data_IF_750286104306
#
_entry.id   IF_750286104306
#
_cell.length_a   1.000
_cell.length_b   1.000
_cell.length_c   1.000
_cell.angle_alpha   90.00
_cell.angle_beta   90.00
_cell.angle_gamma   90.00
#
_symmetry.space_group_name_H-M   'P 1'
#
loop_
_entity.id
_entity.type
_entity.pdbx_description
1 polymer ?
#
# COMPACT_ATOMS: atom_id res chain seq x y z
N UNK A 1 -22.82 11.45 -18.93
CA UNK A 1 -21.18 10.81 -18.26
C UNK A 1 -20.59 9.12 -18.07
N UNK A 2 -19.91 8.79 -18.29
CA UNK A 2 -19.43 7.46 -18.23
C UNK A 2 -19.46 6.99 -17.09
N UNK A 3 -19.81 5.40 -16.78
CA UNK A 3 -19.74 4.53 -15.47
C UNK A 3 -18.65 5.00 -14.81
N UNK A 4 -17.00 4.84 -15.71
CA UNK A 4 -16.21 4.73 -14.66
C UNK A 4 -15.80 6.04 -13.90
N UNK A 5 -16.07 7.69 -14.69
CA UNK A 5 -15.62 8.30 -14.10
C UNK A 5 -16.56 8.84 -12.29
N UNK A 6 -17.64 8.32 -12.33
CA UNK A 6 -18.60 8.08 -11.17
C UNK A 6 -17.64 7.49 -10.10
N UNK A 7 -17.53 6.10 -10.69
CA UNK A 7 -16.70 5.05 -9.50
C UNK A 7 -15.56 5.73 -9.02
N UNK A 8 -14.73 6.53 -9.81
CA UNK A 8 -13.39 6.99 -9.64
C UNK A 8 -13.30 8.23 -8.54
N UNK A 9 -14.55 9.18 -8.92
CA UNK A 9 -14.70 10.23 -7.84
C UNK A 9 -15.73 9.75 -6.65
N UNK A 10 -16.30 8.69 -6.59
CA UNK A 10 -17.10 8.39 -5.54
C UNK A 10 -15.58 6.98 -4.30
N UNK A 11 -14.70 6.60 -4.96
CA UNK A 11 -13.58 6.14 -4.72
C UNK A 11 -12.75 7.28 -3.54
N UNK A 12 -12.57 8.11 -4.52
CA UNK A 12 -11.49 9.38 -4.18
C UNK A 12 -12.22 9.85 -2.73
N UNK A 13 -13.26 10.21 -2.99
CA UNK A 13 -14.11 11.25 -2.03
C UNK A 13 -14.26 10.43 -0.94
N UNK A 14 -14.36 8.70 -0.91
CA UNK A 14 -14.58 7.61 0.60
C UNK A 14 -13.42 7.48 0.99
N UNK A 15 -12.11 7.69 -0.22
CA UNK A 15 -10.60 7.54 0.63
C UNK A 15 -10.56 9.10 1.41
N UNK A 16 -10.96 9.55 1.55
CA UNK A 16 -10.94 11.29 2.11
C UNK A 16 -11.52 11.33 3.62
N UNK A 17 -12.81 10.76 3.18
CA UNK A 17 -13.81 10.15 4.90
C UNK A 17 -12.88 9.19 5.45
N UNK A 18 -12.32 8.45 4.91
CA UNK A 18 -11.98 7.40 5.86
C UNK A 18 -10.26 7.81 6.33
N UNK A 19 -9.27 8.88 5.72
CA UNK A 19 -8.72 9.31 6.21
C UNK A 19 -9.16 10.45 7.40
N UNK A 20 -9.85 11.14 7.11
CA UNK A 20 -10.28 12.19 8.46
C UNK A 20 -10.74 11.11 9.19
N UNK A 21 -11.05 10.09 9.55
CA UNK A 21 -11.72 9.00 10.77
C UNK A 21 -10.54 8.44 11.10
N UNK A 22 -9.30 8.13 10.15
CA UNK A 22 -8.31 7.74 10.29
C UNK A 22 -7.08 8.72 11.33
N UNK A 23 -7.19 10.09 10.73
CA UNK A 23 -6.88 11.27 11.75
C UNK A 23 -7.48 10.98 12.72
N UNK A 24 -8.83 11.51 13.13
CA UNK A 24 -9.88 11.58 14.17
C UNK A 24 -9.36 10.49 15.30
N UNK A 25 -9.46 9.07 14.82
CA UNK A 25 -9.08 8.08 15.63
C UNK A 25 -7.47 8.00 16.02
N UNK A 26 -6.90 8.76 15.72
CA UNK A 26 -5.62 8.25 16.00
C UNK A 26 -4.38 8.32 17.39
N UNK A 27 -5.59 8.49 17.96
CA UNK A 27 -5.21 8.52 19.55
C UNK A 27 -5.84 7.63 20.13
N UNK A 28 -6.97 7.33 19.72
CA UNK A 28 -8.36 5.60 20.01
C UNK A 28 -7.43 4.38 20.27
N UNK A 29 -8.11 4.06 20.90
CA UNK A 29 -7.93 2.13 21.35
C UNK A 29 -8.19 1.87 19.79
N UNK A 30 -8.23 0.81 19.89
CA UNK A 30 -8.58 -0.37 18.55
C UNK A 30 -9.84 -0.55 19.24
N UNK A 31 -10.88 -0.51 20.19
CA UNK A 31 -11.92 -1.26 20.67
C UNK A 31 -13.13 0.45 20.13
N UNK A 32 -12.30 1.56 20.09
CA UNK A 32 -12.94 2.66 19.91
C UNK A 32 -13.60 3.09 18.41
N UNK A 33 -11.95 2.08 17.68
CA UNK A 33 -11.55 2.75 16.38
C UNK A 33 -12.90 1.56 15.90
N UNK A 34 -13.22 0.48 16.10
CA UNK A 34 -14.05 -0.77 15.48
C UNK A 34 -15.55 -0.05 15.93
N UNK A 35 -15.87 0.68 17.05
CA UNK A 35 -16.49 1.00 16.84
C UNK A 35 -17.31 1.84 16.48
N UNK A 36 -16.41 2.92 16.00
CA UNK A 36 -16.60 4.47 14.84
C UNK A 36 -16.81 3.37 13.61
N UNK A 37 -16.26 2.58 13.28
CA UNK A 37 -16.39 1.92 11.53
C UNK A 37 -17.69 0.87 11.76
N UNK A 38 -18.51 0.63 13.33
CA UNK A 38 -19.09 -0.12 13.10
C UNK A 38 -20.73 1.26 12.65
N UNK A 39 -20.45 2.13 14.03
CA UNK A 39 -21.44 3.38 13.44
C UNK A 39 -21.34 3.35 11.96
N UNK A 40 -20.24 3.90 11.41
CA UNK A 40 -20.10 3.90 9.80
C UNK A 40 -21.00 3.45 8.93
N UNK A 41 -20.58 2.15 8.96
CA UNK A 41 -21.84 0.86 8.63
C UNK A 41 -22.95 0.84 9.30
N UNK A 42 -23.69 1.59 10.11
CA UNK A 42 -24.92 1.55 10.15
C UNK A 42 -25.43 2.61 9.75
N UNK A 43 -24.64 4.02 9.77
CA UNK A 43 -25.13 5.25 8.94
C UNK A 43 -25.54 4.88 7.37
N UNK A 44 -24.04 4.08 6.91
CA UNK A 44 -24.38 3.95 5.58
C UNK A 44 -25.66 2.78 5.20
N UNK A 45 -25.74 1.83 6.21
CA UNK A 45 -27.02 1.80 6.07
C UNK A 45 -28.93 1.79 6.04
N UNK A 46 -28.67 3.03 7.18
CA UNK A 46 -29.71 3.78 7.14
C UNK A 46 -30.05 5.07 6.30
N UNK A 47 -28.65 5.18 5.41
CA UNK A 47 -29.11 5.91 4.31
C UNK A 47 -29.62 5.41 3.46
N UNK A 48 -29.38 4.27 2.76
CA UNK A 48 -29.62 3.10 2.13
C UNK A 48 -31.30 2.48 1.91
N UNK A 49 -31.49 2.46 3.27
CA UNK A 49 -32.70 1.88 3.83
C UNK A 49 -33.96 3.46 3.62
N UNK A 50 -33.24 4.55 4.02
CA UNK A 50 -34.18 6.01 3.93
C UNK A 50 -33.84 6.22 1.95
N UNK A 51 -33.49 5.77 0.91
CA UNK A 51 -33.53 5.47 -0.08
C UNK A 51 -33.16 6.72 -0.81
N UNK A 52 -31.82 7.07 -0.15
CA UNK A 52 -30.61 8.06 -0.07
C UNK A 52 -30.00 7.47 -1.56
N UNK A 53 -29.38 8.46 -2.37
CA UNK A 53 -28.74 7.43 -3.30
C UNK A 53 -26.97 7.86 -2.75
N UNK A 54 -26.87 6.73 -2.59
CA UNK A 54 -25.32 5.93 -1.89
C UNK A 54 -23.83 6.54 -2.51
N UNK A 55 -24.66 6.28 -3.93
CA UNK A 55 -23.34 6.69 -5.51
C UNK A 55 -23.31 8.12 -5.65
N UNK A 56 -24.21 9.42 -4.83
CA UNK A 56 -24.37 10.64 -4.94
C UNK A 56 -23.60 11.24 -3.71
N UNK A 57 -23.35 10.36 -2.13
CA UNK A 57 -23.23 11.10 -1.24
C UNK A 57 -21.37 11.05 -1.20
N UNK A 58 -20.80 11.91 -2.17
CA UNK A 58 -19.68 12.02 -1.88
C UNK A 58 -18.82 12.11 -0.05
N UNK A 59 -18.24 11.02 0.61
CA UNK A 59 -17.45 11.22 1.79
C UNK A 59 -17.19 12.32 2.17
N UNK A 60 -16.69 13.56 1.54
CA UNK A 60 -15.90 14.50 1.81
C UNK A 60 -16.73 15.51 2.82
N UNK A 61 -18.09 15.12 2.60
CA UNK A 61 -19.35 16.05 3.23
C UNK A 61 -19.88 15.14 4.51
N UNK A 62 -19.34 14.33 5.36
CA UNK A 62 -19.31 13.83 6.24
C UNK A 62 -18.60 14.32 7.44
N UNK A 63 -19.20 15.05 8.88
CA UNK A 63 -18.54 15.86 9.80
C UNK A 63 -18.41 15.02 10.97
N UNK A 64 -17.38 14.10 11.45
CA UNK A 64 -16.89 13.75 12.97
C UNK A 64 -17.52 14.72 13.90
N UNK A 65 -18.63 14.50 14.68
CA UNK A 65 -18.87 15.24 16.01
C UNK A 65 -18.36 14.68 17.05
N UNK A 66 -17.72 15.11 18.61
CA UNK A 66 -17.43 14.55 19.57
C UNK A 66 -18.37 13.85 20.19
N UNK A 67 -18.33 12.71 20.49
CA UNK A 67 -20.13 12.74 21.45
C UNK A 67 -19.17 12.65 22.94
N UNK A 68 -20.27 12.21 23.55
CA UNK A 68 -19.45 11.95 25.48
C UNK A 68 -18.94 10.67 25.42
N UNK A 69 -18.19 10.74 26.50
CA UNK A 69 -17.06 9.95 26.88
C UNK A 69 -16.40 9.10 25.67
N UNK A 70 -15.91 9.90 24.97
CA UNK A 70 -14.72 9.85 23.60
C UNK A 70 -15.60 8.63 22.71
N UNK A 71 -16.75 8.78 22.54
CA UNK A 71 -17.63 8.10 21.05
C UNK A 71 -17.45 9.68 20.08
N UNK A 72 -17.49 9.22 18.94
CA UNK A 72 -17.81 10.29 17.79
C UNK A 72 -19.66 9.91 17.38
N UNK A 73 -20.39 10.90 16.81
CA UNK A 73 -20.91 10.88 15.80
C UNK A 73 -20.94 11.31 14.64
N UNK A 74 -21.07 10.79 13.16
CA UNK A 74 -21.21 10.62 11.84
C UNK A 74 -22.01 12.01 11.61
N UNK A 75 -22.27 12.67 10.91
CA UNK A 75 -22.82 13.09 10.78
C UNK A 75 -23.12 13.50 9.19
N UNK A 76 -24.39 13.50 8.11
CA UNK A 76 -23.90 13.70 6.72
C UNK A 76 -24.05 15.41 6.45
N UNK A 77 -23.47 16.36 6.08
CA UNK A 77 -23.66 17.48 5.63
C UNK A 77 -24.65 18.02 5.20
N UNK A 78 -25.88 18.99 5.65
CA UNK A 78 -26.72 18.92 5.15
C UNK A 78 -27.08 19.11 4.09
N UNK A 79 -26.10 19.45 2.94
CA UNK A 79 -26.31 20.10 1.93
C UNK A 79 -26.47 19.38 0.93
N UNK A 80 -26.59 18.13 0.57
CA UNK A 80 -26.49 16.70 0.04
C UNK A 80 -27.83 15.98 -0.04
N UNK A 81 -29.08 16.78 0.70
CA UNK A 81 -30.44 16.15 0.15
C UNK A 81 -30.47 16.36 -1.32
N UNK A 82 -30.46 16.19 -2.39
CA UNK A 82 -30.85 15.72 -3.79
C UNK A 82 -31.58 14.51 -3.29
N UNK A 83 -32.92 14.29 -3.51
CA UNK A 83 -33.85 13.23 -3.35
C UNK A 83 -33.38 12.33 -4.64
N UNK A 84 -33.01 11.15 -4.58
CA UNK A 84 -33.01 10.29 -5.86
C UNK A 84 -34.00 9.14 -5.85
N UNK A 85 -34.98 8.99 -7.11
CA UNK A 85 -36.17 7.44 -6.64
C UNK A 85 -35.64 6.21 -7.39
N UNK A 86 -34.42 5.52 -6.86
CA UNK A 86 -34.13 4.57 -7.21
C UNK A 86 -33.66 3.16 -6.10
N UNK A 87 -33.91 2.07 -6.15
CA UNK A 87 -34.09 1.22 -5.25
C UNK A 87 -32.68 0.77 -6.15
N UNK A 88 -31.60 0.84 -5.34
CA UNK A 88 -30.77 0.23 -5.66
C UNK A 88 -30.89 -1.19 -5.78
N UNK A 89 -30.25 -1.98 -6.49
CA UNK A 89 -30.25 -3.44 -6.76
C UNK A 89 -29.45 -3.96 -5.68
N UNK A 90 -29.25 -5.36 -5.64
CA UNK A 90 -27.99 -6.04 -4.60
C UNK A 90 -26.76 -5.51 -5.63
N UNK A 91 -26.89 -5.98 -6.64
CA UNK A 91 -25.76 -5.65 -7.17
C UNK A 91 -24.68 -4.43 -6.92
N UNK A 92 -25.74 -3.18 -7.06
CA UNK A 92 -25.53 -2.16 -6.69
C UNK A 92 -25.19 -1.68 -5.21
N UNK A 93 -25.49 -2.60 -4.52
CA UNK A 93 -25.31 -2.58 -3.35
C UNK A 93 -23.87 -2.96 -2.93
N UNK A 94 -23.82 -4.52 -3.07
CA UNK A 94 -22.30 -4.92 -3.04
C UNK A 94 -20.93 -4.24 -3.87
N UNK A 95 -21.55 -3.00 -5.02
CA UNK A 95 -20.62 -1.55 -5.72
C UNK A 95 -20.01 -1.22 -4.48
N UNK A 96 -21.09 -0.37 -3.89
CA UNK A 96 -21.12 0.62 -3.23
C UNK A 96 -20.22 0.26 -1.92
N UNK A 97 -20.45 -0.42 -1.56
CA UNK A 97 -20.04 -1.83 -0.14
C UNK A 97 -17.99 -1.76 -0.33
N UNK A 98 -17.78 -2.09 -1.75
CA UNK A 98 -16.77 -2.97 -2.64
C UNK A 98 -15.99 -1.30 -2.64
N UNK A 99 -16.52 -0.01 -3.29
CA UNK A 99 -15.97 1.21 -3.24
C UNK A 99 -15.29 1.54 -1.43
N UNK A 100 -16.24 1.34 -0.98
CA UNK A 100 -16.21 1.94 0.31
C UNK A 100 -15.11 1.71 1.02
N UNK A 101 -14.78 -0.42 1.25
CA UNK A 101 -13.83 -1.08 1.53
C UNK A 101 -12.37 -0.69 0.90
N UNK A 102 -12.37 -0.45 -0.51
CA UNK A 102 -11.55 0.01 -1.22
C UNK A 102 -10.76 0.97 -0.36
N UNK A 103 -11.63 1.96 -0.14
CA UNK A 103 -11.51 3.19 0.08
C UNK A 103 -10.46 3.24 1.54
N UNK A 104 -11.46 2.00 2.34
CA UNK A 104 -10.70 2.28 3.61
C UNK A 104 -9.28 1.38 4.02
N UNK A 105 -8.83 0.92 2.76
CA UNK A 105 -7.25 0.14 2.85
C UNK A 105 -6.51 0.64 2.99
N UNK A 106 -5.51 0.32 4.14
CA UNK A 106 -4.37 1.18 4.34
C UNK A 106 -4.68 2.31 5.57
N UNK A 107 -6.08 2.89 5.70
CA UNK A 107 -6.22 3.68 6.50
C UNK A 107 -7.35 3.10 8.01
N UNK A 108 -7.94 1.59 7.54
CA UNK A 108 -8.82 1.21 8.60
C UNK A 108 -8.15 -0.32 8.71
N UNK A 109 -8.13 -0.98 10.13
CA UNK A 109 -7.54 -2.31 10.03
C UNK A 109 -8.98 -3.25 9.62
N UNK A 110 -8.78 -4.56 9.28
CA UNK A 110 -9.29 -5.91 8.96
C UNK A 110 -11.06 -5.46 9.85
N UNK A 111 -10.42 -5.21 11.34
CA UNK A 111 -11.41 -5.93 11.53
C UNK A 111 -12.13 -4.50 11.95
N UNK A 112 -11.23 -3.53 11.75
CA UNK A 112 -12.53 -2.15 11.78
C UNK A 112 -13.34 -2.42 10.59
N UNK A 113 -12.83 -3.08 9.48
CA UNK A 113 -14.31 -3.01 8.05
C UNK A 113 -14.44 -4.28 8.11
N UNK A 114 -14.48 -5.49 8.88
CA UNK A 114 -15.88 -5.92 9.11
C UNK A 114 -16.53 -5.97 10.05
N UNK A 115 -16.16 -5.00 11.38
CA UNK A 115 -17.14 -4.08 12.07
C UNK A 115 -18.35 -3.06 11.31
N UNK A 116 -17.36 -2.41 10.28
CA UNK A 116 -18.26 -1.37 9.46
C UNK A 116 -19.53 -2.53 8.72
N UNK A 117 -18.89 -3.44 7.84
CA UNK A 117 -19.67 -4.13 7.02
C UNK A 117 -20.47 -5.40 8.02
N UNK A 118 -20.21 -5.84 9.08
CA UNK A 118 -21.61 -6.22 9.99
C UNK A 118 -22.28 -5.21 10.50
N UNK A 119 -22.22 -4.16 10.87
CA UNK A 119 -23.26 -3.03 11.34
C UNK A 119 -23.88 -2.53 9.87
N UNK A 120 -23.40 -2.75 8.93
CA UNK A 120 -24.41 -2.19 7.40
C UNK A 120 -25.35 -3.48 7.13
N UNK A 121 -24.77 -4.68 7.50
CA UNK A 121 -25.70 -5.70 7.15
C UNK A 121 -27.12 -6.21 8.50
N UNK A 122 -26.49 -5.29 9.83
CA UNK A 122 -27.23 -6.05 11.11
C UNK A 122 -28.97 -6.04 10.89
N UNK A 123 -29.47 -5.10 10.30
CA UNK A 123 -30.89 -5.07 9.98
C UNK A 123 -31.61 -6.39 8.50
N UNK A 124 -30.70 -7.09 7.69
CA UNK A 124 -30.78 -8.11 6.86
C UNK A 124 -30.38 -9.19 7.86
N UNK A 125 -31.52 -10.21 7.54
CA UNK A 125 -32.39 -11.33 8.07
C UNK A 125 -31.32 -12.34 7.25
N UNK A 126 -29.82 -12.12 7.66
CA UNK A 126 -28.81 -12.85 6.62
C UNK A 126 -28.14 -14.55 7.85
N UNK A 127 -28.42 -15.14 7.40
CA UNK A 127 -27.28 -16.30 7.90
C UNK A 127 -26.07 -16.34 7.76
N UNK A 128 -25.38 -17.24 8.94
CA UNK A 128 -24.00 -16.65 8.65
C UNK A 128 -23.42 -17.16 7.40
N UNK A 129 -24.13 -18.03 7.02
CA UNK A 129 -23.54 -18.53 5.32
C UNK A 129 -24.12 -16.83 4.26
N UNK A 130 -25.10 -16.73 4.18
CA UNK A 130 -25.33 -15.27 3.05
C UNK A 130 -24.68 -14.23 3.70
N UNK A 131 -24.36 -13.92 4.73
CA UNK A 131 -23.33 -12.72 5.37
C UNK A 131 -21.77 -13.09 4.56
N UNK A 132 -21.40 -14.58 5.01
CA UNK A 132 -19.70 -14.80 4.34
C UNK A 132 -20.11 -15.10 2.97
N UNK A 133 -20.92 -15.00 2.02
CA UNK A 133 -21.20 -15.07 0.43
C UNK A 133 -21.07 -13.74 0.02
N UNK A 134 -21.84 -12.84 0.85
CA UNK A 134 -22.12 -11.10 0.38
C UNK A 134 -21.16 -10.49 1.04
N UNK A 135 -19.77 -11.01 1.83
CA UNK A 135 -18.39 -10.30 2.09
C UNK A 135 -17.57 -10.85 1.34
N UNK A 136 -17.74 -11.92 0.45
CA UNK A 136 -16.75 -12.25 -0.21
C UNK A 136 -17.39 -11.99 -2.01
N UNK A 137 -18.61 -11.65 -2.22
CA UNK A 137 -18.61 -11.00 -3.03
C UNK A 137 -18.27 -9.39 -3.27
N UNK A 138 -18.63 -8.58 -2.17
CA UNK A 138 -17.96 -7.83 -1.97
C UNK A 138 -16.30 -7.08 -1.92
N UNK A 139 -15.17 -8.37 -1.34
CA UNK A 139 -14.43 -8.47 -1.33
C UNK A 139 -13.78 -8.68 -2.69
N UNK A 140 -14.46 -9.45 -3.59
CA UNK A 140 -14.37 -9.94 -4.92
C UNK A 140 -13.78 -8.18 -5.98
N UNK A 141 -15.12 -7.79 -5.69
CA UNK A 141 -15.51 -6.66 -6.40
C UNK A 141 -14.10 -5.39 -5.99
N UNK A 142 -14.00 -5.21 -4.63
CA UNK A 142 -13.17 -4.34 -3.91
C UNK A 142 -11.61 -4.63 -4.45
N UNK A 143 -11.67 -5.93 -4.70
CA UNK A 143 -10.00 -6.19 -5.38
C UNK A 143 -9.59 -5.63 -6.60
N UNK A 144 -10.99 -6.02 -7.30
CA UNK A 144 -11.18 -5.46 -8.87
C UNK A 144 -10.51 -3.96 -8.92
N UNK A 145 -11.56 -2.86 -8.05
CA UNK A 145 -11.65 -1.45 -7.77
C UNK A 145 -10.24 -0.85 -7.65
N UNK A 146 -9.61 -1.76 -6.39
CA UNK A 146 -8.40 -0.99 -6.23
C UNK A 146 -7.47 -1.75 -7.13
N UNK A 147 -7.16 -2.73 -7.90
CA UNK A 147 -6.34 -2.98 -8.81
C UNK A 147 -6.34 -1.89 -10.24
N UNK A 148 -7.74 -1.58 -10.09
CA UNK A 148 -7.97 -0.58 -11.15
C UNK A 148 -7.15 1.16 -11.00
N UNK A 149 -7.79 1.49 -9.21
CA UNK A 149 -6.91 2.81 -8.79
C UNK A 149 -5.81 2.22 -8.87
N UNK A 150 -5.11 1.20 -8.39
CA UNK A 150 -3.47 1.28 -8.43
C UNK A 150 -3.05 1.37 -9.54
N UNK A 151 -3.69 0.84 -10.75
CA UNK A 151 -2.99 1.10 -12.28
C UNK A 151 -3.39 2.30 -12.65
N UNK A 152 -4.13 3.98 -12.00
CA UNK A 152 -4.82 4.41 -12.40
C UNK A 152 -3.05 5.20 -11.85
N UNK A 153 -3.18 5.57 -10.56
CA UNK A 153 -1.98 6.14 -9.83
C UNK A 153 -1.09 5.76 -10.39
N UNK A 154 -0.41 4.55 -10.70
CA UNK A 154 0.92 3.96 -11.04
C UNK A 154 1.32 4.70 -12.82
N UNK A 155 -0.04 4.57 -13.76
CA UNK A 155 0.25 5.22 -14.66
C UNK A 155 0.44 7.20 -14.64
N UNK A 156 -0.42 7.96 -13.65
CA UNK A 156 0.11 8.81 -13.27
C UNK A 156 1.60 9.07 -12.77
N UNK A 157 2.09 8.90 -11.93
CA UNK A 157 3.02 8.48 -11.06
C UNK A 157 4.45 8.19 -12.74
N UNK A 158 3.86 7.05 -13.05
CA UNK A 158 4.76 6.87 -14.06
C UNK A 158 5.01 8.19 -15.36
N UNK A 159 3.85 8.40 -15.67
CA UNK A 159 3.84 9.57 -16.40
C UNK A 159 4.70 11.03 -16.06
N UNK A 160 5.04 11.26 -14.58
CA UNK A 160 5.57 12.71 -13.99
C UNK A 160 6.88 12.29 -14.66
N UNK A 161 7.68 13.20 -15.49
CA UNK A 161 8.85 13.06 -16.00
C UNK A 161 9.16 14.10 -16.78
N UNK A 162 10.18 15.08 -16.61
CA UNK A 162 10.61 16.04 -16.76
C UNK A 162 11.81 15.67 -17.93
N UNK A 163 12.06 16.93 -18.86
CA UNK A 163 13.21 15.82 -19.74
C UNK A 163 13.78 17.80 -19.85
N UNK A 164 15.39 17.39 -19.67
CA UNK A 164 16.34 18.40 -19.53
C UNK A 164 17.84 17.70 -20.47
N UNK A 165 17.59 18.51 -21.89
CA UNK A 165 18.57 18.22 -22.92
C UNK A 165 18.19 16.75 -23.15
N UNK A 166 19.55 16.01 -22.25
CA UNK A 166 19.72 14.30 -22.45
C UNK A 166 19.02 13.91 -21.58
N UNK A 167 19.32 14.42 -20.53
CA UNK A 167 18.62 14.56 -18.93
C UNK A 167 17.38 14.04 -19.08
N UNK A 168 16.37 13.11 -18.30
CA UNK A 168 15.27 12.56 -18.31
C UNK A 168 15.68 12.25 -16.31
N UNK A 169 13.65 12.32 -15.82
CA UNK A 169 13.46 12.44 -14.02
C UNK A 169 12.26 13.03 -14.03
N UNK A 170 12.46 12.67 -12.43
CA UNK A 170 11.70 13.42 -12.08
C UNK A 170 12.21 14.22 -10.48
N UNK A 171 11.77 14.87 -9.71
CA UNK A 171 11.90 15.55 -8.15
C UNK A 171 11.14 15.98 -7.59
N UNK A 172 11.04 15.29 -6.01
CA UNK A 172 10.04 15.67 -5.62
C UNK A 172 10.07 17.58 -5.23
N UNK A 173 10.90 18.01 -5.15
CA UNK A 173 10.60 19.44 -5.40
C UNK A 173 11.10 19.97 -6.86
N UNK A 174 9.76 20.62 -7.42
CA UNK A 174 9.75 20.97 -8.78
C UNK A 174 10.98 22.30 -9.49
N UNK A 175 11.51 22.53 -8.15
CA UNK A 175 12.47 23.84 -8.65
C UNK A 175 13.78 23.04 -9.09
N UNK A 176 14.08 21.91 -8.41
CA UNK A 176 15.21 21.46 -8.60
C UNK A 176 15.82 20.70 -10.42
N UNK A 177 16.62 21.58 -10.70
CA UNK A 177 17.27 20.82 -12.11
C UNK A 177 17.38 20.00 -12.26
N UNK A 178 17.29 18.53 -13.21
CA UNK A 178 17.46 17.50 -13.33
C UNK A 178 19.07 17.77 -13.41
N UNK A 179 20.03 19.01 -14.48
CA UNK A 179 21.84 18.16 -14.20
C UNK A 179 21.74 19.22 -12.82
N UNK A 180 21.23 19.89 -11.90
CA UNK A 180 21.80 20.14 -10.49
C UNK A 180 22.01 18.92 -9.85
N UNK A 181 21.23 17.73 -9.69
CA UNK A 181 20.73 16.60 -9.25
C UNK A 181 21.38 15.85 -9.56
N UNK A 182 21.86 16.08 -11.35
CA UNK A 182 22.89 14.59 -11.57
C UNK A 182 24.35 14.93 -11.07
N UNK A 183 24.72 16.24 -10.77
CA UNK A 183 26.11 16.97 -10.41
C UNK A 183 26.04 16.77 -8.97
N UNK A 184 25.19 16.92 -8.29
CA UNK A 184 25.04 16.52 -7.09
C UNK A 184 25.44 15.08 -6.59
N UNK A 185 24.58 14.35 -7.37
CA UNK A 185 24.70 12.69 -6.92
C UNK A 185 26.37 12.25 -7.31
N UNK A 186 26.81 12.88 -8.42
CA UNK A 186 28.01 12.62 -9.51
C UNK A 186 29.28 12.93 -8.42
N UNK A 187 29.18 14.15 -7.55
CA UNK A 187 30.00 14.48 -6.60
C UNK A 187 30.24 13.50 -5.50
N UNK A 188 28.93 12.88 -4.97
CA UNK A 188 28.73 12.19 -4.01
C UNK A 188 29.32 10.91 -4.17
N UNK A 189 29.02 10.20 -5.22
CA UNK A 189 29.26 8.47 -5.63
C UNK A 189 31.12 8.91 -5.78
N UNK A 190 31.67 10.15 -6.11
CA UNK A 190 33.37 10.06 -6.44
C UNK A 190 33.72 10.56 -5.03
N UNK A 191 33.15 11.20 -4.17
CA UNK A 191 33.91 11.76 -2.61
C UNK A 191 34.17 10.31 -1.92
N UNK A 192 35.52 10.05 -1.24
CA UNK A 192 36.57 9.14 -0.57
C UNK A 192 35.62 9.02 0.05
N UNK A 193 34.60 9.82 0.89
CA UNK A 193 33.83 9.72 2.14
C UNK A 193 32.95 8.60 1.74
N UNK A 194 32.71 8.57 0.81
CA UNK A 194 31.11 8.01 0.43
C UNK A 194 30.96 6.49 1.62
N UNK A 195 29.93 6.29 1.83
CA UNK A 195 29.17 5.52 2.64
C UNK A 195 28.71 4.61 1.39
N UNK A 196 29.44 3.53 1.46
CA UNK A 196 28.75 2.01 0.47
C UNK A 196 28.12 1.37 0.93
N UNK A 197 26.84 0.67 0.87
CA UNK A 197 26.12 0.12 1.37
C UNK A 197 26.29 -1.40 0.61
N UNK A 198 26.07 -1.11 -1.19
CA UNK A 198 26.70 -2.01 -1.93
C UNK A 198 27.43 -1.60 -2.91
N UNK A 199 28.74 -2.03 -3.39
CA UNK A 199 29.44 -1.48 -4.57
C UNK A 199 29.38 -1.94 -5.44
N UNK A 200 29.07 -3.26 -5.75
CA UNK A 200 28.57 -4.25 -6.85
C UNK A 200 27.95 -3.97 -8.04
N UNK A 201 28.08 -4.07 -9.21
CA UNK A 201 26.84 -3.88 -10.75
C UNK A 201 26.56 -5.28 -10.42
N UNK A 202 24.99 -5.05 -10.95
CA UNK A 202 24.74 -4.18 -11.46
C UNK A 202 23.98 -3.06 -10.91
N UNK A 203 23.74 -2.58 -9.65
CA UNK A 203 23.33 -2.12 -8.63
C UNK A 203 24.10 -1.71 -7.51
N UNK A 204 24.24 -0.41 -7.73
CA UNK A 204 25.26 0.35 -6.41
C UNK A 204 24.42 1.10 -5.70
N UNK A 205 24.84 1.08 -4.38
CA UNK A 205 24.17 1.51 -3.35
C UNK A 205 24.85 2.05 -2.41
N UNK A 206 24.45 3.56 -1.69
CA UNK A 206 25.22 4.78 -1.12
C UNK A 206 24.02 5.39 -0.65
N UNK A 207 25.11 5.78 0.55
CA UNK A 207 24.03 6.92 1.63
C UNK A 207 24.89 7.77 1.29
N UNK A 208 23.71 8.90 1.87
CA UNK A 208 23.70 10.36 1.26
C UNK A 208 23.39 11.70 2.22
N UNK A 209 23.71 12.91 2.11
CA UNK A 209 22.91 13.86 2.56
C UNK A 209 22.75 14.69 1.15
N UNK A 210 21.83 14.60 0.84
CA UNK A 210 21.44 15.58 -0.19
C UNK A 210 19.75 16.30 0.06
N UNK A 211 20.16 17.42 -0.27
CA UNK A 211 19.13 18.78 -0.01
C UNK A 211 19.01 18.70 1.66
N UNK A 212 20.12 18.69 2.62
CA UNK A 212 20.00 18.48 4.26
C UNK A 212 18.83 17.71 4.59
N UNK A 213 18.39 16.36 3.61
CA UNK A 213 18.21 14.98 4.21
C UNK A 213 18.92 13.80 3.89
N UNK A 214 18.67 12.44 4.89
CA UNK A 214 19.93 11.59 4.66
C UNK A 214 19.06 10.69 3.90
N UNK A 215 19.62 10.12 2.51
CA UNK A 215 19.07 9.44 1.64
C UNK A 215 19.97 8.37 1.79
N UNK A 216 19.42 7.49 0.51
CA UNK A 216 20.06 6.39 -0.34
C UNK A 216 19.75 6.42 -1.69
N UNK A 217 20.90 6.64 -2.41
CA UNK A 217 21.14 6.71 -3.73
C UNK A 217 21.03 5.10 -4.24
N UNK A 218 20.37 4.66 -5.33
CA UNK A 218 20.95 2.94 -5.87
C UNK A 218 20.65 3.78 -7.16
N UNK A 219 22.23 2.98 -7.93
CA UNK A 219 22.40 3.31 -9.21
C UNK A 219 22.30 2.23 -10.00
N UNK A 220 21.60 2.08 -10.67
CA UNK A 220 21.35 0.64 -11.90
C UNK A 220 22.37 1.16 -13.26
N UNK A 221 23.00 0.22 -13.59
CA UNK A 221 23.79 0.10 -14.45
C UNK A 221 23.45 -1.41 -15.44
N UNK A 222 23.38 -0.83 -16.45
CA UNK A 222 23.34 -2.26 -17.85
C UNK A 222 24.41 -2.63 -17.92
N UNK A 223 24.63 -4.49 -18.26
CA UNK A 223 25.76 -5.10 -18.11
C UNK A 223 25.85 -5.69 -19.64
N UNK A 224 24.91 -6.42 -20.43
CA UNK A 224 24.82 -6.90 -21.49
C UNK A 224 23.88 -6.58 -22.14
N UNK A 225 24.25 -6.51 -24.06
CA UNK A 225 23.83 -6.28 -24.79
C UNK A 225 22.35 -6.67 -24.92
N UNK A 226 21.62 -7.69 -24.27
CA UNK A 226 20.54 -8.15 -24.35
C UNK A 226 19.93 -7.44 -23.56
N UNK A 227 20.21 -6.92 -22.03
CA UNK A 227 19.74 -5.63 -21.45
C UNK A 227 19.40 -4.27 -22.10
N UNK A 228 20.11 -4.03 -22.71
CA UNK A 228 20.13 -2.90 -24.19
C UNK A 228 18.93 -3.10 -24.90
N UNK A 229 18.70 -4.31 -25.46
CA UNK A 229 17.70 -4.31 -26.37
C UNK A 229 16.49 -4.35 -25.42
N UNK A 230 16.34 -5.59 -24.22
CA UNK A 230 15.33 -4.71 -23.41
C UNK A 230 14.71 -4.05 -23.19
N UNK A 231 16.03 -2.65 -22.96
CA UNK A 231 15.46 -1.79 -22.31
C UNK A 231 15.17 -0.33 -23.20
N UNK A 232 15.07 -0.86 -24.54
CA UNK A 232 15.20 -0.22 -25.88
C UNK A 232 13.49 0.38 -25.69
N UNK A 233 12.92 -0.53 -25.07
CA UNK A 233 11.43 -0.62 -25.28
C UNK A 233 10.95 -0.60 -23.33
N UNK A 234 11.89 -0.69 -22.75
CA UNK A 234 11.12 -0.48 -21.59
C UNK A 234 11.66 0.49 -20.83
N UNK A 235 11.04 1.21 -19.78
CA UNK A 235 11.35 2.49 -18.88
C UNK A 235 12.73 2.33 -18.37
N UNK A 236 13.29 2.76 -17.94
CA UNK A 236 14.62 2.80 -16.89
C UNK A 236 14.22 2.10 -15.29
N UNK A 237 14.82 1.47 -15.12
CA UNK A 237 14.44 0.34 -13.40
C UNK A 237 13.98 1.44 -12.33
N UNK A 238 14.79 3.05 -11.99
CA UNK A 238 15.38 3.87 -11.48
C UNK A 238 13.51 4.71 -11.65
N UNK A 239 12.92 5.16 -13.53
CA UNK A 239 11.71 5.09 -13.42
C UNK A 239 10.44 4.62 -12.49
N UNK A 240 10.96 3.04 -12.85
CA UNK A 240 9.58 1.95 -12.42
C UNK A 240 9.56 2.11 -10.90
N UNK A 241 10.78 1.91 -10.46
CA UNK A 241 10.76 1.89 -8.70
C UNK A 241 10.37 3.14 -8.25
N UNK A 242 10.51 4.60 -8.90
CA UNK A 242 9.83 5.45 -8.19
C UNK A 242 8.24 5.53 -8.32
N UNK A 243 7.75 5.40 -9.85
CA UNK A 243 6.64 5.57 -9.67
C UNK A 243 5.77 4.56 -9.01
N UNK A 244 6.51 3.15 -8.97
CA UNK A 244 5.88 2.15 -7.79
C UNK A 244 6.33 2.48 -6.09
N UNK A 245 7.10 3.28 -6.06
CA UNK A 245 7.25 3.65 -3.95
C UNK A 245 5.98 4.58 -4.40
N UNK A 246 5.85 5.52 -5.23
CA UNK A 246 5.08 6.91 -4.75
C UNK A 246 3.85 6.27 -5.00
N UNK A 247 3.00 4.76 -5.98
CA UNK A 247 1.71 4.69 -5.42
C UNK A 247 1.34 3.68 -4.59
N UNK A 248 2.66 3.05 -3.56
CA UNK A 248 2.42 2.64 -2.66
C UNK A 248 1.95 3.40 -1.51
N UNK A 249 2.81 4.58 -1.48
CA UNK A 249 2.71 5.07 -0.50
C UNK A 249 1.60 6.17 -1.00
N UNK A 250 0.80 6.37 -1.49
CA UNK A 250 -0.51 6.84 -2.24
C UNK A 250 -1.52 5.77 -1.23
N UNK A 251 -1.23 4.72 -1.71
CA UNK A 251 -2.16 3.59 -0.93
C UNK A 251 -1.90 3.22 0.60
N UNK A 252 -1.56 4.24 1.10
CA UNK A 252 -0.69 3.86 2.62
C UNK A 252 -0.05 2.96 2.98
N UNK A 253 0.70 1.73 1.83
CA UNK A 253 1.78 0.89 1.98
C UNK A 253 3.22 1.29 2.24
N UNK A 254 3.65 0.47 2.96
CA UNK A 254 5.07 1.18 3.68
C UNK A 254 6.20 1.07 2.68
N UNK A 255 6.56 1.60 2.13
CA UNK A 255 7.66 1.37 1.32
C UNK A 255 9.08 3.37 1.50
N UNK A 256 9.99 3.56 1.43
CA UNK A 256 10.90 4.36 1.33
C UNK A 256 10.54 5.41 0.76
N UNK A 257 9.92 6.75 0.94
CA UNK A 257 9.81 8.29 0.17
C UNK A 257 10.53 8.11 -1.01
N UNK A 258 10.19 8.39 -1.95
CA UNK A 258 10.88 8.31 -3.40
C UNK A 258 10.83 9.78 -3.54
N UNK A 259 12.09 10.51 -3.33
CA UNK A 259 12.50 12.03 -3.62
C UNK A 259 13.28 12.53 -5.28
N UNK A 260 13.68 11.60 -5.54
CA UNK A 260 13.92 11.78 -7.44
C UNK A 260 14.20 10.61 -7.88
N UNK A 261 13.90 10.38 -9.56
CA UNK A 261 14.95 9.66 -10.26
C UNK A 261 15.58 10.24 -11.21
N UNK A 262 16.66 9.80 -11.77
CA UNK A 262 17.60 10.57 -12.73
C UNK A 262 17.27 9.69 -13.73
N UNK A 263 17.50 9.50 -15.31
CA UNK A 263 17.99 8.86 -16.56
C UNK A 263 18.97 9.58 -17.01
N UNK A 264 20.53 9.39 -16.69
CA UNK A 264 21.49 9.65 -17.08
C UNK A 264 21.90 9.41 -18.82
N UNK A 265 21.60 7.84 -18.80
CA UNK A 265 21.84 7.62 -19.86
C UNK A 265 20.25 6.41 -20.35
N UNK A 266 20.45 5.74 -21.79
CA UNK A 266 19.76 4.44 -21.58
C UNK A 266 20.28 3.24 -20.43
N UNK A 267 21.71 3.44 -20.43
CA UNK A 267 22.58 2.39 -19.40
C UNK A 267 22.45 2.79 -18.01
N UNK A 268 22.26 3.70 -17.53
CA UNK A 268 22.64 4.65 -16.35
C UNK A 268 21.26 5.56 -15.89
N UNK A 269 20.70 4.47 -14.39
CA UNK A 269 19.87 5.78 -13.93
C UNK A 269 19.84 5.53 -12.61
N UNK A 270 19.48 6.61 -12.21
CA UNK A 270 19.70 6.64 -10.48
C UNK A 270 18.27 6.53 -9.78
N UNK A 271 17.89 6.29 -8.63
CA UNK A 271 17.04 6.57 -7.49
C UNK A 271 17.55 7.06 -6.38
N UNK A 272 16.53 8.68 -5.58
CA UNK A 272 16.94 8.15 -4.64
C UNK A 272 15.67 8.55 -3.56
N UNK A 273 16.08 7.92 -2.93
CA UNK A 273 15.09 8.11 -1.39
C UNK A 273 15.40 7.90 -0.02
N UNK A 274 14.24 8.18 0.94
CA UNK A 274 14.66 8.94 1.84
C UNK A 274 14.98 7.87 2.75
N UNK A 275 16.16 7.95 3.74
CA UNK A 275 16.66 7.15 4.69
C UNK A 275 15.79 6.69 5.45
N UNK A 276 16.01 5.35 5.91
CA UNK A 276 14.96 5.07 7.22
C UNK A 276 15.86 5.19 8.56
N UNK A 277 15.78 5.74 9.82
CA UNK A 277 16.97 5.11 10.56
C UNK A 277 16.54 4.29 11.50
N UNK A 278 17.49 3.22 11.76
CA UNK A 278 17.12 2.49 12.71
C UNK A 278 16.62 0.95 12.13
N UNK A 279 16.74 0.94 10.98
CA UNK A 279 16.45 -0.18 10.29
C UNK A 279 17.41 -1.41 9.72
N UNK A 280 17.33 -2.13 9.81
CA UNK A 280 17.77 -3.46 9.40
C UNK A 280 16.69 -4.55 8.42
N UNK A 281 17.04 -5.60 8.05
CA UNK A 281 16.22 -6.50 7.13
C UNK A 281 15.53 -7.45 7.98
N UNK A 282 14.52 -7.67 8.11
CA UNK A 282 14.13 -8.79 8.29
C UNK A 282 14.27 -10.10 8.66
N UNK A 283 15.46 -10.59 7.79
CA UNK A 283 16.28 -11.87 7.58
C UNK A 283 17.66 -11.84 8.69
N UNK A 284 17.86 -10.18 8.92
CA UNK A 284 19.34 -10.00 10.12
C UNK A 284 18.71 -10.05 11.01
N UNK A 285 17.56 -8.87 11.59
CA UNK A 285 16.93 -9.23 13.02
C UNK A 285 16.13 -10.72 13.12
N UNK A 286 15.80 -11.74 12.79
CA UNK A 286 14.97 -12.74 13.29
C UNK A 286 16.59 -13.59 13.22
N UNK A 287 17.76 -13.44 12.29
CA UNK A 287 18.69 -14.41 13.30
C UNK A 287 19.55 -13.78 14.46
N UNK A 288 19.22 -12.34 14.66
CA UNK A 288 19.60 -11.84 15.97
C UNK A 288 18.74 -12.51 17.06
N UNK A 289 17.43 -12.36 16.52
CA UNK A 289 16.84 -12.65 18.06
C UNK A 289 16.04 -13.90 17.91
N UNK A 290 15.40 -14.45 16.92
CA UNK A 290 14.28 -15.48 16.94
C UNK A 290 14.79 -16.66 18.15
N UNK A 291 16.17 -16.78 18.75
CA UNK A 291 16.80 -17.81 19.87
C UNK A 291 15.47 -17.33 21.24
N UNK A 292 15.85 -15.53 21.24
CA UNK A 292 15.13 -15.40 22.69
C UNK A 292 13.53 -15.25 22.38
N UNK A 293 12.96 -15.43 21.77
CA UNK A 293 11.59 -15.18 20.91
C UNK A 293 11.00 -16.18 21.69
N UNK A 294 9.77 -15.61 22.45
CA UNK A 294 8.79 -16.19 23.22
C UNK A 294 7.16 -16.74 21.88
N UNK A 295 6.41 -17.25 22.00
CA UNK A 295 5.42 -17.57 21.74
C UNK A 295 4.25 -16.57 21.29
N UNK A 296 4.28 -15.34 21.98
CA UNK A 296 4.06 -13.60 21.66
C UNK A 296 4.54 -13.09 20.62
N UNK A 297 5.70 -12.97 20.91
CA UNK A 297 6.53 -12.52 19.89
C UNK A 297 7.01 -13.11 18.30
N UNK A 298 6.64 -14.27 18.34
CA UNK A 298 6.37 -14.93 16.71
C UNK A 298 5.51 -14.70 16.61
N UNK A 299 3.97 -14.44 17.48
CA UNK A 299 2.77 -14.57 16.98
C UNK A 299 2.75 -12.93 16.41
N UNK A 300 3.46 -12.41 17.20
CA UNK A 300 2.98 -10.75 16.63
C UNK A 300 4.10 -10.62 15.51
N UNK A 301 4.97 -10.84 15.42
CA UNK A 301 5.91 -10.56 13.90
C UNK A 301 5.00 -11.56 12.75
N UNK A 302 4.52 -12.42 13.05
CA UNK A 302 3.91 -13.45 11.86
C UNK A 302 2.36 -12.69 11.80
N UNK A 303 1.83 -11.41 12.74
CA UNK A 303 0.40 -10.85 12.50
C UNK A 303 1.01 -9.29 11.61
N UNK A 304 2.03 -9.10 11.66
CA UNK A 304 2.70 -7.70 11.14
C UNK A 304 3.24 -8.14 9.95
N UNK A 305 3.78 -9.23 9.60
CA UNK A 305 4.41 -10.09 8.39
C UNK A 305 3.14 -10.14 7.13
N UNK A 306 2.11 -10.67 8.20
CA UNK A 306 0.85 -11.29 7.15
C UNK A 306 0.41 -9.99 6.55
N UNK A 307 -0.13 -9.13 7.56
CA UNK A 307 -0.69 -7.55 6.99
C UNK A 307 0.31 -6.91 5.99
N UNK A 308 1.32 -7.21 6.21
CA UNK A 308 2.61 -6.59 5.08
C UNK A 308 1.99 -7.29 3.92
N UNK A 309 2.27 -8.61 3.87
CA UNK A 309 2.31 -9.83 2.74
C UNK A 309 0.52 -9.28 1.98
N UNK A 310 -0.22 -9.73 2.46
CA UNK A 310 -1.34 -9.09 2.08
C UNK A 310 -2.39 -7.52 1.87
N UNK A 311 -1.86 -6.89 2.04
CA UNK A 311 -2.39 -5.33 1.99
C UNK A 311 -1.86 -5.31 0.71
N UNK A 312 -0.62 -5.61 0.14
CA UNK A 312 -0.31 -5.06 -1.30
C UNK A 312 -1.56 -6.18 -2.33
N UNK A 313 -1.51 -7.45 -1.98
CA UNK A 313 -2.56 -8.47 -3.35
C UNK A 313 -3.74 -7.88 -3.35
N UNK A 314 -4.22 -7.03 -1.67
CA UNK A 314 -5.52 -6.61 -1.81
C UNK A 314 -6.04 -5.33 -2.72
N UNK A 315 -4.45 -4.84 -3.02
CA UNK A 315 -4.67 -3.05 -4.08
C UNK A 315 -4.50 -4.06 -5.27
N UNK A 316 -4.03 -5.57 -5.60
CA UNK A 316 -3.85 -5.65 -7.34
C UNK A 316 -2.01 -5.43 -7.37
N UNK A 317 -1.66 -5.19 -6.13
CA UNK A 317 -0.22 -5.59 -6.32
C UNK A 317 0.40 -6.56 -6.27
N UNK A 318 1.25 -7.01 -7.10
CA UNK A 318 2.25 -8.45 -7.11
C UNK A 318 4.01 -7.81 -6.83
N UNK A 319 4.60 -7.78 -6.48
CA UNK A 319 5.80 -8.12 -6.10
C UNK A 319 6.78 -9.08 -6.20
N UNK A 320 7.41 -9.16 -7.00
CA UNK A 320 8.25 -10.38 -7.96
C UNK A 320 9.86 -11.08 -7.13
N UNK A 321 9.92 -10.47 -5.88
CA UNK A 321 11.10 -10.72 -5.54
C UNK A 321 10.88 -10.25 -3.86
N UNK A 322 9.83 -11.39 -3.26
CA UNK A 322 9.53 -11.11 -1.63
C UNK A 322 10.14 -11.73 -1.02
N UNK A 323 11.84 -11.56 -0.89
CA UNK A 323 13.03 -12.12 0.18
C UNK A 323 12.52 -11.49 1.29
N UNK A 324 13.06 -11.97 2.49
CA UNK A 324 13.29 -11.62 3.80
C UNK A 324 14.46 -10.08 3.71
N UNK A 325 15.37 -10.29 2.91
CA UNK A 325 16.18 -9.36 2.17
C UNK A 325 15.60 -7.49 2.01
N UNK A 326 14.29 -7.82 1.29
CA UNK A 326 13.93 -6.71 0.28
C UNK A 326 12.37 -6.05 1.21
N UNK A 327 12.63 -6.75 2.86
CA UNK A 327 11.63 -6.28 3.53
C UNK A 327 12.63 -5.69 5.12
N UNK A 328 12.65 -4.37 5.06
CA UNK A 328 13.09 -3.78 6.70
C UNK A 328 12.62 -4.13 7.57
N UNK A 329 12.72 -3.67 9.24
CA UNK A 329 12.16 -3.72 10.18
C UNK A 329 12.67 -2.36 10.92
N UNK A 330 11.70 -1.35 11.50
CA UNK A 330 12.34 -0.27 12.05
C UNK A 330 12.11 -0.79 13.41
N UNK A 331 13.42 -1.04 14.12
CA UNK A 331 13.28 -1.61 15.72
C UNK A 331 12.90 -0.75 16.63
N UNK A 332 13.07 0.83 16.16
CA UNK A 332 12.52 1.92 17.04
C UNK A 332 10.90 2.47 17.09
N UNK A 333 10.63 2.04 15.85
CA UNK A 333 9.00 2.17 15.76
C UNK A 333 8.05 0.80 16.63
N UNK A 334 7.00 1.49 16.96
CA UNK A 334 5.58 0.78 17.51
C UNK A 334 5.39 -0.74 16.77
N UNK A 335 4.91 -1.42 17.64
CA UNK A 335 4.32 -2.90 16.46
C UNK A 335 3.51 -2.60 15.26
N UNK A 336 3.41 -2.97 14.42
CA UNK A 336 2.34 -2.92 13.28
C UNK A 336 2.62 -1.97 12.41
N UNK A 337 3.63 -0.86 12.93
CA UNK A 337 3.82 0.07 11.71
C UNK A 337 5.64 0.24 11.54
N UNK A 338 6.42 -0.77 11.36
CA UNK A 338 8.03 -1.24 11.65
C UNK A 338 8.21 -1.78 10.22
N UNK A 339 7.32 -2.54 9.56
CA UNK A 339 8.14 -2.94 8.12
C UNK A 339 7.81 -2.47 6.90
N UNK A 340 8.95 -2.38 6.23
CA UNK A 340 8.86 -1.50 5.18
C UNK A 340 9.30 -2.48 3.73
N UNK A 341 8.68 -2.92 2.94
CA UNK A 341 9.25 -2.82 1.27
C UNK A 341 10.57 -2.12 1.06
N UNK A 342 11.21 -2.52 0.32
CA UNK A 342 12.36 -2.09 -0.61
C UNK A 342 12.42 -2.96 -1.42
N UNK A 343 12.91 -2.42 -3.17
CA UNK A 343 13.36 -2.65 -4.13
C UNK A 343 12.52 -3.16 -4.89
N UNK A 344 11.31 -1.98 -4.90
CA UNK A 344 10.27 -2.08 -5.77
C UNK A 344 9.98 -2.03 -6.64
N UNK A 345 11.14 -1.67 -7.67
CA UNK A 345 11.05 -2.27 -9.29
C UNK A 345 10.47 -3.31 -9.57
N UNK A 346 10.22 -4.58 -9.10
CA UNK A 346 9.48 -5.58 -9.61
C UNK A 346 8.06 -5.29 -9.55
N UNK A 347 7.36 -4.18 -9.05
CA UNK A 347 6.03 -4.50 -8.29
C UNK A 347 5.56 -4.34 -9.44
N UNK A 348 4.14 -5.03 -9.94
CA UNK A 348 3.42 -4.75 -11.00
C UNK A 348 2.29 -4.49 -10.66
N UNK A 349 1.66 -3.22 -11.07
CA UNK A 349 1.00 -2.49 -10.54
C UNK A 349 -0.41 -3.60 -11.13
N UNK A 350 -1.89 -3.49 -10.43
CA UNK A 350 -3.20 -3.62 -10.91
C UNK A 350 -3.31 -5.13 -11.37
N UNK A 351 -2.21 -5.87 -11.25
CA UNK A 351 -1.74 -7.53 -11.45
C UNK A 351 -2.97 -8.55 -11.09
N UNK A 352 -3.42 -9.35 -12.11
CA UNK A 352 -4.14 -10.51 -11.81
C UNK A 352 -3.30 -11.50 -10.63
N UNK A 353 -3.68 -11.54 -9.42
CA UNK A 353 -3.25 -12.54 -8.57
C UNK A 353 -3.69 -13.81 -9.04
N UNK A 354 -2.79 -14.62 -9.36
CA UNK A 354 -2.55 -15.87 -9.88
C UNK A 354 -2.14 -17.00 -8.39
N UNK A 355 -2.68 -18.44 -8.34
CA UNK A 355 -2.24 -19.23 -7.52
C UNK A 355 -0.56 -19.08 -7.43
N UNK A 356 -0.31 -19.17 -8.14
CA UNK A 356 1.14 -19.25 -8.64
C UNK A 356 2.09 -18.53 -8.44
N UNK A 357 1.74 -16.93 -8.35
CA UNK A 357 2.35 -16.06 -8.03
C UNK A 357 2.40 -15.67 -6.61
N UNK A 358 1.26 -16.09 -5.83
CA UNK A 358 1.16 -16.27 -4.56
C UNK A 358 2.08 -16.85 -3.51
N UNK A 359 1.98 -18.20 -4.48
CA UNK A 359 2.56 -19.65 -3.77
C UNK A 359 4.41 -19.03 -4.26
N UNK A 360 4.77 -18.34 -5.45
CA UNK A 360 6.51 -18.32 -5.55
C UNK A 360 6.72 -17.27 -4.55
N UNK A 361 6.02 -15.99 -4.06
CA UNK A 361 6.08 -15.32 -3.41
C UNK A 361 6.79 -16.24 -1.54
N UNK A 362 5.51 -16.85 -1.21
CA UNK A 362 5.40 -17.50 -0.35
C UNK A 362 6.74 -18.60 -0.13
N UNK A 363 7.39 -19.28 -1.33
CA UNK A 363 8.42 -19.96 -1.57
C UNK A 363 9.72 -19.06 -1.05
N UNK A 364 9.09 -17.44 -1.54
CA UNK A 364 10.84 -16.71 -1.81
C UNK A 364 11.18 -16.58 -0.21
N UNK A 365 9.92 -16.29 0.79
CA UNK A 365 9.87 -16.12 1.70
C UNK A 365 10.32 -16.82 2.80
N UNK A 366 9.75 -18.26 2.31
CA UNK A 366 10.08 -19.48 3.11
C UNK A 366 11.55 -19.58 3.14
N UNK A 367 11.65 -19.55 2.36
CA UNK A 367 13.40 -19.86 1.35
C UNK A 367 14.40 -19.37 2.00
N UNK A 368 14.40 -17.99 2.45
CA UNK A 368 14.86 -16.73 3.12
C UNK A 368 14.97 -16.91 4.40
N UNK A 369 13.95 -17.54 4.67
CA UNK A 369 13.94 -17.58 6.44
C UNK A 369 13.88 -18.96 7.52
N UNK A 370 13.43 -20.05 6.70
CA UNK A 370 13.55 -21.12 7.24
C UNK A 370 14.45 -22.08 7.96
N UNK A 371 15.75 -21.55 8.08
CA UNK A 371 16.69 -21.73 9.31
C UNK A 371 16.57 -21.01 10.34
N UNK A 372 15.54 -20.09 10.70
CA UNK A 372 15.17 -19.49 11.62
C UNK A 372 14.29 -19.34 11.93
N UNK A 373 13.24 -19.80 11.64
CA UNK A 373 11.90 -19.80 12.09
C UNK A 373 11.26 -20.87 11.68
N UNK A 374 10.54 -21.01 13.45
CA UNK A 374 10.14 -22.71 13.55
C UNK A 374 9.35 -22.99 12.44
N UNK A 375 8.68 -24.38 11.95
CA UNK A 375 8.05 -25.19 11.16
C UNK A 375 6.44 -24.62 11.26
N UNK A 376 6.22 -24.58 12.57
CA UNK A 376 4.87 -24.52 13.12
C UNK A 376 4.24 -22.89 12.75
N UNK A 377 5.46 -21.85 13.40
CA UNK A 377 5.32 -20.41 12.68
C UNK A 377 4.97 -20.47 10.88
N UNK A 378 5.82 -20.77 10.14
CA UNK A 378 5.73 -21.12 8.87
C UNK A 378 4.31 -21.49 8.27
N UNK A 379 3.71 -22.86 9.08
CA UNK A 379 2.89 -23.19 8.71
C UNK A 379 1.68 -22.31 9.09
N UNK A 380 1.68 -21.94 10.66
CA UNK A 380 0.33 -20.63 10.73
C UNK A 380 0.48 -19.38 9.83
N UNK A 381 1.73 -18.86 9.17
CA UNK A 381 1.27 -17.69 8.27
C UNK A 381 1.23 -18.32 7.59
N UNK A 382 1.36 -19.29 6.57
CA UNK A 382 1.03 -19.80 5.10
C UNK A 382 -0.80 -19.96 5.58
N UNK A 383 -1.31 -20.67 6.85
CA UNK A 383 -2.81 -20.73 7.22
C UNK A 383 -3.35 -19.24 6.97
N UNK A 384 -2.47 -18.24 7.71
CA UNK A 384 -2.85 -16.88 7.86
C UNK A 384 -3.31 -16.43 6.21
N UNK A 385 -2.07 -16.90 5.35
CA UNK A 385 -2.00 -16.53 3.90
C UNK A 385 -3.65 -17.01 3.16
N UNK A 386 -3.84 -18.17 3.42
CA UNK A 386 -5.02 -18.75 2.94
C UNK A 386 -6.18 -18.47 3.57
N UNK A 387 -6.39 -17.78 4.80
CA UNK A 387 -7.35 -16.92 5.05
C UNK A 387 -7.85 -15.74 4.04
N UNK A 388 -7.06 -15.58 3.30
CA UNK A 388 -7.39 -14.29 2.76
C UNK A 388 -7.13 -14.15 1.26
N UNK A 389 -6.83 -15.66 1.06
CA UNK A 389 -6.83 -16.51 -0.26
C UNK A 389 -7.58 -18.18 -0.56
N UNK A 390 -8.73 -18.08 -0.09
CA UNK A 390 -9.16 -19.36 0.07
C UNK A 390 -8.83 -20.29 -0.89
N UNK A 391 -9.00 -20.19 -2.59
CA UNK A 391 -8.07 -20.39 -3.80
C UNK A 391 -6.86 -21.15 -3.43
N UNK A 392 -5.99 -20.32 -2.54
CA UNK A 392 -4.81 -21.39 -2.35
C UNK A 392 -4.75 -22.85 -1.85
#
# INVERSE_FOLDING_TARGET
MKSTDISNNTLAASRVAWGDLAQAGKDWSPAQRRHLAGQAGLLLHTLWVGREDLLRLPPARWSIQPGPAGTARLWPDDRSRQTLPLRLTSAQVIEVLALWLTASTGLASRREQVAFARAFFQNEAMDRHAFRYALAQVAQAARHDAASLTRALYREHFQQRRQEGALAGWSIDPRQSLAQLQADILRIEQAPDTVWVKRRLPTRLFLATLYGRSVVIKRHDLRTRWEHVRYLLRASRARRSCAAAQTLRDLGLPTPEPLAYLEVSRSCSYIVTAWIPHVQTIRAWVRQQHKDWTASDWSRARRELLDLYVTPYTHGFYHDDTKALNILIDTAAAPGRRLWWIDVEGVIPGAQLSRYRVLRNLAQLNGSLRSWVPESERLAFLRGVGWFFPWL
#
